data_IF_368280448548
#
_entry.id   IF_368280448548
#
_cell.length_a   1.000
_cell.length_b   1.000
_cell.length_c   1.000
_cell.angle_alpha   90.00
_cell.angle_beta   90.00
_cell.angle_gamma   90.00
#
_symmetry.space_group_name_H-M   'P 1'
#
loop_
_entity.id
_entity.type
_entity.pdbx_description
1 polymer ?
#
# COMPACT_ATOMS: atom_id res chain seq x y z
N UNK A 1 -3.72 8.41 -47.46
CA UNK A 1 -2.62 7.56 -47.20
C UNK A 1 -2.89 6.83 -45.79
N UNK A 2 -1.93 5.73 -46.14
CA UNK A 2 -2.17 4.66 -45.14
C UNK A 2 -1.52 4.42 -43.72
N UNK A 3 -1.96 4.27 -42.80
CA UNK A 3 -0.97 4.06 -41.72
C UNK A 3 0.38 3.59 -41.67
N UNK A 4 0.48 2.42 -42.74
CA UNK A 4 1.61 1.93 -42.81
C UNK A 4 3.11 3.32 -42.87
N UNK A 5 2.29 4.23 -44.06
CA UNK A 5 3.44 5.42 -44.46
C UNK A 5 3.55 5.93 -42.79
N UNK A 6 2.58 6.22 -42.26
CA UNK A 6 2.83 7.31 -40.84
C UNK A 6 4.01 6.38 -40.16
N UNK A 7 3.97 4.96 -40.57
CA UNK A 7 4.96 4.68 -39.39
C UNK A 7 6.13 4.36 -40.13
N UNK A 8 6.34 4.24 -41.52
CA UNK A 8 7.44 4.00 -42.11
C UNK A 8 8.16 5.45 -41.74
N UNK A 9 7.58 6.57 -42.14
CA UNK A 9 8.28 8.14 -42.01
C UNK A 9 9.00 8.26 -40.59
N UNK A 10 7.85 7.95 -39.48
CA UNK A 10 8.71 8.01 -37.79
C UNK A 10 9.97 7.15 -37.74
N UNK A 11 9.80 5.81 -38.54
CA UNK A 11 10.58 5.04 -38.19
C UNK A 11 11.81 5.78 -39.01
N UNK A 12 11.78 6.14 -40.38
CA UNK A 12 13.32 7.21 -40.49
C UNK A 12 13.88 8.30 -40.18
N UNK A 13 12.88 9.07 -39.38
CA UNK A 13 13.17 10.00 -38.08
C UNK A 13 13.62 10.00 -37.34
N UNK A 14 13.16 8.90 -36.65
CA UNK A 14 14.04 8.08 -35.56
C UNK A 14 15.57 7.65 -35.87
N UNK A 15 15.77 6.99 -37.62
CA UNK A 15 17.38 6.80 -37.63
C UNK A 15 18.22 7.23 -37.72
N UNK A 16 17.56 9.10 -38.31
CA UNK A 16 18.19 9.91 -38.91
C UNK A 16 19.24 10.51 -37.79
N UNK A 17 18.56 10.45 -36.82
CA UNK A 17 18.92 11.22 -35.49
C UNK A 17 19.01 10.16 -34.06
N UNK A 18 19.69 9.49 -34.17
CA UNK A 18 19.85 8.04 -33.21
C UNK A 18 20.09 8.99 -32.00
N UNK A 19 20.98 9.92 -31.44
CA UNK A 19 21.35 10.49 -30.27
C UNK A 19 20.12 11.23 -29.51
N UNK A 20 19.57 12.12 -29.92
CA UNK A 20 18.32 12.55 -29.66
C UNK A 20 16.67 11.22 -29.71
N UNK A 21 16.73 10.69 -30.25
CA UNK A 21 15.70 9.92 -30.33
C UNK A 21 15.73 8.66 -29.05
N UNK A 22 17.00 8.24 -29.08
CA UNK A 22 17.20 7.62 -27.90
C UNK A 22 17.09 8.35 -26.22
N UNK A 23 17.62 9.84 -26.41
CA UNK A 23 17.27 10.80 -24.96
C UNK A 23 15.34 11.03 -25.14
N UNK A 24 15.24 11.01 -26.13
CA UNK A 24 13.51 11.19 -26.35
C UNK A 24 12.60 10.03 -26.11
N UNK A 25 12.88 8.94 -26.51
CA UNK A 25 12.53 8.10 -25.93
C UNK A 25 12.58 7.16 -24.48
N UNK A 26 13.45 7.73 -24.09
CA UNK A 26 14.30 7.21 -23.09
C UNK A 26 13.37 8.30 -22.12
N UNK A 27 13.35 9.74 -22.18
CA UNK A 27 11.97 10.17 -21.23
C UNK A 27 11.16 9.86 -21.08
N UNK A 28 10.29 9.70 -22.08
CA UNK A 28 8.74 9.51 -22.26
C UNK A 28 8.56 7.95 -21.82
N UNK A 29 9.96 6.74 -21.52
CA UNK A 29 9.79 5.64 -21.15
C UNK A 29 9.83 5.54 -19.73
N UNK A 30 10.99 6.59 -18.98
CA UNK A 30 11.22 6.37 -17.80
C UNK A 30 10.19 7.02 -16.90
N UNK A 31 9.45 8.04 -17.64
CA UNK A 31 8.42 8.85 -17.22
C UNK A 31 6.94 7.42 -17.08
N UNK A 32 6.58 7.19 -17.74
CA UNK A 32 5.61 6.13 -17.90
C UNK A 32 6.16 4.51 -17.26
N UNK A 33 6.81 4.33 -17.07
CA UNK A 33 7.81 3.59 -15.75
C UNK A 33 7.61 3.52 -14.94
N UNK A 34 7.87 4.87 -14.47
CA UNK A 34 7.90 4.94 -12.87
C UNK A 34 6.13 5.11 -12.36
N UNK A 35 4.98 5.54 -13.44
CA UNK A 35 4.15 5.95 -13.68
C UNK A 35 3.20 4.26 -13.62
N UNK A 36 3.35 3.09 -14.10
CA UNK A 36 2.98 2.17 -14.13
C UNK A 36 3.93 1.27 -13.00
N UNK A 37 5.31 1.22 -12.64
CA UNK A 37 5.40 0.83 -11.17
C UNK A 37 5.06 1.45 -9.63
N UNK A 38 4.49 2.65 -9.92
CA UNK A 38 3.95 2.98 -8.48
C UNK A 38 2.27 2.55 -8.56
N UNK A 39 1.41 2.99 -9.70
CA UNK A 39 0.39 2.57 -9.88
C UNK A 39 0.13 0.79 -9.57
N UNK A 40 1.04 -0.19 -9.78
CA UNK A 40 1.13 -1.36 -9.68
C UNK A 40 1.28 -1.89 -8.23
N UNK A 41 2.06 -0.78 -7.63
CA UNK A 41 2.86 -1.36 -6.07
C UNK A 41 1.80 -1.03 -5.14
N UNK A 42 0.61 0.14 -5.45
CA UNK A 42 0.03 0.75 -4.62
C UNK A 42 -1.57 0.20 -4.42
N UNK A 43 -2.11 -0.55 -6.06
CA UNK A 43 -2.79 -1.37 -5.90
C UNK A 43 -2.38 -2.66 -5.51
N UNK A 44 -1.45 -3.33 -5.74
CA UNK A 44 -1.26 -4.35 -4.94
C UNK A 44 -1.47 -4.36 -3.46
N UNK A 45 -0.63 -3.32 -2.91
CA UNK A 45 -0.46 -3.18 -1.74
C UNK A 45 -1.92 -2.85 -0.75
N UNK A 46 -2.91 -2.14 -1.57
CA UNK A 46 -4.11 -2.37 -1.45
C UNK A 46 -4.90 -3.80 -1.56
N UNK A 47 -4.95 -4.45 -2.66
CA UNK A 47 -5.17 -5.67 -2.07
C UNK A 47 -4.80 -7.06 -1.49
N UNK A 48 -3.12 -6.67 -1.18
CA UNK A 48 -2.61 -7.25 -0.19
C UNK A 48 -3.58 -6.93 1.35
N UNK A 49 -3.63 -5.88 1.94
CA UNK A 49 -4.20 -5.26 3.07
C UNK A 49 -5.43 -5.73 2.86
N UNK A 50 -6.56 -5.56 1.83
CA UNK A 50 -8.09 -5.70 2.03
C UNK A 50 -7.86 -7.46 2.04
N UNK A 51 -6.91 -8.28 1.55
CA UNK A 51 -7.32 -10.05 1.76
C UNK A 51 -6.59 -10.59 3.32
N UNK A 52 -5.38 -9.66 3.51
CA UNK A 52 -4.90 -9.63 5.12
C UNK A 52 -6.08 -9.28 6.23
N UNK A 53 -6.80 -8.33 6.08
CA UNK A 53 -8.08 -8.02 6.82
C UNK A 53 -9.07 -9.11 6.45
N UNK A 54 -9.77 -8.96 5.61
CA UNK A 54 -10.87 -10.04 4.96
C UNK A 54 -10.88 -11.27 6.00
N UNK A 55 -9.20 -11.62 6.15
CA UNK A 55 -8.98 -13.14 7.10
C UNK A 55 -9.44 -12.87 8.28
N UNK A 56 -9.85 -12.04 9.15
CA UNK A 56 -10.03 -11.76 10.26
C UNK A 56 -11.39 -11.18 10.72
N UNK A 57 -11.77 -10.73 9.71
CA UNK A 57 -13.44 -9.84 9.71
C UNK A 57 -12.87 -8.66 9.67
N UNK A 58 -14.15 -7.82 9.25
CA UNK A 58 -14.16 -6.34 9.14
C UNK A 58 -14.52 -6.01 10.50
N UNK A 59 -15.00 -6.23 11.27
CA UNK A 59 -15.51 -5.75 12.14
C UNK A 59 -14.82 -5.26 13.46
N UNK A 60 -13.59 -5.14 13.31
CA UNK A 60 -12.68 -4.89 14.34
C UNK A 60 -12.23 -3.21 14.72
N UNK A 61 -12.21 -2.90 15.59
CA UNK A 61 -12.40 -1.61 15.97
C UNK A 61 -11.19 -1.57 17.42
N UNK A 62 -9.87 -0.51 16.54
CA UNK A 62 -9.04 -0.54 17.88
C UNK A 62 -9.18 0.50 18.51
N UNK A 63 -9.27 0.26 19.62
CA UNK A 63 -8.96 2.02 20.72
C UNK A 63 -7.45 1.69 21.11
N UNK A 64 -6.72 2.79 21.00
CA UNK A 64 -5.59 3.54 22.05
C UNK A 64 -5.29 4.50 22.72
N UNK A 65 -4.68 4.07 23.82
CA UNK A 65 -4.49 5.48 24.18
C UNK A 65 -3.81 6.79 23.71
N UNK A 66 -4.00 7.46 24.11
CA UNK A 66 -3.56 8.66 23.62
C UNK A 66 -4.26 9.76 22.70
N UNK A 67 -4.09 10.84 22.06
CA UNK A 67 -4.79 11.64 21.08
C UNK A 67 -3.81 11.90 20.16
N UNK A 68 -3.70 11.24 18.41
CA UNK A 68 -3.23 11.06 17.29
C UNK A 68 -3.49 12.60 16.62
N UNK A 69 -4.66 13.36 16.88
CA UNK A 69 -4.51 14.74 16.45
C UNK A 69 -4.25 15.90 16.84
N UNK A 70 -2.80 16.30 16.57
CA UNK A 70 -2.27 17.75 16.81
C UNK A 70 -2.80 19.10 16.66
N UNK A 71 -3.92 19.29 16.91
CA UNK A 71 -5.03 20.26 16.84
C UNK A 71 -5.46 20.56 18.58
N UNK A 72 -4.67 21.24 18.99
CA UNK A 72 -4.83 22.08 20.63
C UNK A 72 -3.84 23.18 21.00
N UNK A 73 -3.79 24.02 21.46
CA UNK A 73 -2.98 25.10 22.17
C UNK A 73 -2.97 24.40 23.97
N UNK A 74 -1.66 23.51 24.31
CA UNK A 74 -1.31 23.41 25.72
C UNK A 74 0.52 23.72 25.82
N UNK A 75 0.83 24.60 25.99
CA UNK A 75 2.08 25.38 26.13
C UNK A 75 2.63 24.53 27.53
N UNK A 76 3.17 23.67 27.58
CA UNK A 76 4.56 23.19 28.53
C UNK A 76 4.14 21.95 29.83
N UNK A 77 3.29 21.17 29.81
CA UNK A 77 2.92 20.44 30.55
C UNK A 77 3.27 18.83 30.08
N UNK A 78 4.10 17.84 30.63
CA UNK A 78 4.32 16.45 30.08
C UNK A 78 3.03 15.93 29.64
N UNK A 79 2.60 15.44 28.30
CA UNK A 79 1.49 14.29 27.78
C UNK A 79 1.14 13.72 28.67
N UNK A 80 0.72 13.54 29.74
CA UNK A 80 0.49 12.26 30.56
C UNK A 80 -1.03 12.04 29.91
N UNK A 81 -0.61 11.00 29.24
CA UNK A 81 -1.42 9.88 27.76
C UNK A 81 -2.24 9.01 29.54
N UNK A 82 -3.10 9.37 29.37
CA UNK A 82 -4.00 8.17 30.53
C UNK A 82 -3.86 6.48 29.63
N UNK A 83 -3.08 5.76 30.23
CA UNK A 83 -3.54 4.19 29.93
C UNK A 83 -4.39 3.96 30.21
N UNK A 84 -5.02 2.92 29.24
CA UNK A 84 -6.29 2.27 29.18
C UNK A 84 -5.78 1.19 30.29
N UNK A 85 -7.13 0.68 31.12
CA UNK A 85 -7.13 -0.24 32.33
C UNK A 85 -7.75 -1.09 31.32
N UNK A 86 -7.54 -2.48 32.55
CA UNK A 86 -8.41 -3.56 32.28
C UNK A 86 -9.78 -3.19 32.47
N UNK A 87 -10.27 -2.40 33.48
CA UNK A 87 -11.71 -1.96 33.91
C UNK A 87 -12.48 -0.95 32.66
N UNK A 88 -11.73 -0.35 31.68
CA UNK A 88 -12.41 0.02 30.90
C UNK A 88 -12.81 -0.85 29.95
N UNK A 89 -11.84 -1.92 29.59
CA UNK A 89 -12.09 -3.10 28.91
C UNK A 89 -13.37 -4.26 29.18
N UNK A 90 -13.64 -4.00 30.66
CA UNK A 90 -14.31 -4.70 31.39
C UNK A 90 -16.07 -3.95 31.42
N UNK A 91 -15.81 -2.27 31.48
CA UNK A 91 -17.33 -1.38 31.31
C UNK A 91 -17.53 -1.41 29.71
N UNK A 92 -16.24 -1.37 28.86
CA UNK A 92 -16.90 -1.52 27.11
C UNK A 92 -17.72 -2.70 27.56
N UNK A 93 -17.03 -4.11 27.47
CA UNK A 93 -17.98 -5.28 27.20
C UNK A 93 -19.18 -5.45 27.84
N UNK A 94 -19.32 -4.61 29.06
CA UNK A 94 -20.86 -4.71 30.01
C UNK A 94 -21.85 -3.57 29.87
N UNK A 95 -21.50 -2.65 28.94
CA UNK A 95 -22.07 -0.94 28.78
C UNK A 95 -22.79 -1.47 27.45
N UNK A 96 -22.04 -1.83 26.26
CA UNK A 96 -22.45 -1.96 24.86
C UNK A 96 -22.43 -4.05 24.91
N UNK A 97 -23.88 -4.07 24.68
CA UNK A 97 -24.21 -5.54 24.34
C UNK A 97 -23.68 -5.91 23.08
N UNK A 98 -23.76 -4.96 22.30
CA UNK A 98 -23.60 -4.97 20.13
C UNK A 98 -22.17 -5.14 20.38
N UNK A 99 -21.27 -5.45 21.35
CA UNK A 99 -19.79 -5.67 21.10
C UNK A 99 -20.10 -7.85 21.27
N UNK A 100 -19.58 -8.43 20.01
CA UNK A 100 -19.14 -9.89 19.93
C UNK A 100 -18.28 -10.50 21.22
N UNK A 101 -17.22 -9.42 20.94
CA UNK A 101 -15.81 -9.33 21.98
C UNK A 101 -15.19 -8.12 22.30
N UNK A 102 -14.39 -8.39 23.41
CA UNK A 102 -13.62 -7.35 24.39
C UNK A 102 -12.25 -7.58 24.21
N UNK A 103 -11.12 -7.68 23.84
CA UNK A 103 -9.70 -8.06 23.90
C UNK A 103 -8.51 -7.41 23.66
N UNK A 104 -8.85 -7.09 25.48
CA UNK A 104 -7.73 -5.78 26.05
C UNK A 104 -6.04 -6.69 25.20
N UNK A 105 -5.21 -5.46 24.92
CA UNK A 105 -3.93 -5.85 24.10
C UNK A 105 -3.12 -5.30 24.86
N UNK A 106 -1.68 -6.10 25.49
CA UNK A 106 -0.45 -6.12 25.75
C UNK A 106 0.68 -6.72 24.96
N UNK A 107 1.57 -6.05 24.65
CA UNK A 107 2.50 -6.62 23.51
C UNK A 107 3.87 -6.36 24.60
N UNK A 108 4.64 -7.25 24.26
CA UNK A 108 6.24 -7.27 24.60
C UNK A 108 7.05 -8.33 24.41
N UNK A 109 8.60 -8.32 24.01
CA UNK A 109 9.27 -9.33 23.96
C UNK A 109 9.62 -9.98 25.03
N UNK A 110 9.47 -11.47 25.39
CA UNK A 110 10.21 -12.00 26.57
C UNK A 110 11.39 -13.14 26.39
N UNK A 111 11.91 -13.34 26.85
CA UNK A 111 12.65 -14.51 26.86
C UNK A 111 12.18 -15.76 27.71
N UNK A 112 11.61 -16.94 26.60
CA UNK A 112 10.56 -18.22 27.09
C UNK A 112 11.87 -19.08 26.95
N UNK A 113 11.79 -20.12 28.28
CA UNK A 113 12.57 -21.30 28.38
C UNK A 113 11.82 -22.39 29.12
N UNK A 114 11.93 -23.33 28.05
CA UNK A 114 11.47 -25.02 28.72
C UNK A 114 12.41 -25.94 27.84
N UNK A 115 12.39 -26.89 28.63
CA UNK A 115 13.13 -27.93 28.49
C UNK A 115 15.00 -27.75 27.71
N UNK A 116 15.35 -27.23 28.70
CA UNK A 116 16.71 -26.81 28.63
C UNK A 116 17.15 -25.77 27.14
N UNK A 117 16.01 -25.22 26.64
CA UNK A 117 15.86 -24.30 25.00
C UNK A 117 15.42 -23.04 26.01
N UNK A 118 15.74 -22.03 24.86
CA UNK A 118 15.67 -20.50 24.95
C UNK A 118 15.46 -19.98 23.67
N UNK A 119 14.45 -19.27 24.30
CA UNK A 119 13.98 -18.43 22.59
C UNK A 119 13.51 -17.07 23.42
N UNK A 120 13.64 -15.81 22.46
CA UNK A 120 13.41 -15.09 22.87
C UNK A 120 12.62 -14.83 21.74
N UNK A 121 10.84 -14.16 21.93
CA UNK A 121 9.92 -14.10 21.10
C UNK A 121 8.91 -13.10 21.79
N UNK A 122 7.43 -12.79 20.76
CA UNK A 122 6.78 -12.02 20.93
C UNK A 122 5.73 -12.81 22.20
N UNK A 123 5.35 -11.67 22.93
CA UNK A 123 4.34 -12.35 23.97
C UNK A 123 2.82 -11.30 23.71
N UNK A 124 2.10 -11.95 23.67
CA UNK A 124 0.49 -11.10 22.98
C UNK A 124 -0.46 -11.64 24.61
N UNK A 125 -0.55 -10.54 25.72
CA UNK A 125 -1.19 -10.21 26.43
C UNK A 125 -2.64 -9.77 25.99
N UNK A 126 -3.56 -10.78 26.44
CA UNK A 126 -5.15 -10.70 25.51
C UNK A 126 -6.40 -11.74 26.53
N UNK A 127 -7.20 -11.71 25.64
CA UNK A 127 -8.20 -12.25 26.57
C UNK A 127 -8.93 -13.63 25.92
N UNK A 128 -9.65 -14.55 25.67
CA UNK A 128 -10.43 -15.35 25.63
C UNK A 128 -11.30 -15.23 24.31
N UNK A 129 -11.62 -14.00 23.79
CA UNK A 129 -12.26 -13.10 23.16
C UNK A 129 -11.37 -13.21 21.80
N UNK A 130 -9.54 -12.94 22.20
CA UNK A 130 -9.18 -13.25 20.80
C UNK A 130 -9.38 -13.90 19.67
N UNK A 131 -9.77 -14.98 20.23
CA UNK A 131 -9.87 -16.47 18.77
C UNK A 131 -11.11 -16.04 17.96
N UNK A 132 -12.29 -15.66 18.69
CA UNK A 132 -13.67 -15.44 17.56
C UNK A 132 -13.45 -14.12 17.60
N UNK A 133 -12.02 -12.99 18.02
CA UNK A 133 -12.37 -12.04 16.92
C UNK A 133 -11.26 -11.94 16.26
N UNK A 134 -10.69 -12.94 15.63
CA UNK A 134 -9.36 -12.76 14.86
C UNK A 134 -9.86 -14.20 14.04
N UNK A 135 -10.77 -14.86 14.20
CA UNK A 135 -10.88 -16.62 13.74
C UNK A 135 -9.44 -17.23 13.82
N UNK A 136 -9.04 -17.01 14.78
CA UNK A 136 -7.56 -17.85 15.41
C UNK A 136 -8.34 -19.53 15.83
N UNK A 137 -7.47 -20.19 15.01
CA UNK A 137 -8.20 -21.69 15.28
C UNK A 137 -7.55 -22.91 16.33
N UNK A 138 -7.72 -23.28 17.20
CA UNK A 138 -6.65 -24.25 18.21
C UNK A 138 -6.40 -25.31 17.80
N UNK A 139 -4.78 -26.12 17.89
CA UNK A 139 -5.01 -27.22 17.37
C UNK A 139 -4.84 -28.16 18.06
N UNK A 140 -4.56 -28.15 19.52
CA UNK A 140 -4.41 -28.95 20.62
C UNK A 140 -4.72 -28.10 21.61
N UNK A 141 -5.28 -28.86 22.46
CA UNK A 141 -5.59 -28.07 24.19
C UNK A 141 -6.86 -27.41 23.94
N UNK A 142 -6.62 -25.94 24.44
CA UNK A 142 -7.62 -25.02 24.71
C UNK A 142 -7.09 -23.64 24.87
N UNK A 143 -7.83 -22.97 24.01
CA UNK A 143 -7.36 -21.60 24.32
C UNK A 143 -7.64 -20.74 25.51
N UNK A 144 -7.10 -19.45 25.95
CA UNK A 144 -7.09 -18.61 27.31
C UNK A 144 -8.84 -18.79 27.89
N UNK A 145 -9.21 -19.26 28.85
CA UNK A 145 -10.41 -19.31 29.88
C UNK A 145 -10.84 -17.74 29.87
N UNK A 146 -12.28 -17.38 29.74
CA UNK A 146 -12.50 -16.61 30.21
C UNK A 146 -12.61 -16.57 31.50
N UNK A 147 -11.84 -15.47 32.01
CA UNK A 147 -11.25 -14.94 33.40
C UNK A 147 -11.12 -13.03 33.63
N UNK A 148 -11.80 -12.71 34.55
CA UNK A 148 -11.89 -11.99 35.22
C UNK A 148 -10.31 -11.29 35.57
N UNK A 149 -10.10 -9.90 35.38
CA UNK A 149 -8.83 -9.20 35.72
C UNK A 149 -8.08 -10.05 37.06
N UNK A 150 -9.11 -9.86 38.09
CA UNK A 150 -8.16 -10.51 39.37
C UNK A 150 -8.26 -11.60 39.62
N UNK A 151 -8.33 -12.69 38.76
CA UNK A 151 -8.37 -14.33 38.77
C UNK A 151 -7.80 -14.92 37.49
N UNK A 152 -7.01 -13.95 36.97
CA UNK A 152 -6.33 -14.80 35.70
C UNK A 152 -5.04 -15.87 36.63
N UNK A 153 -5.31 -16.99 36.05
CA UNK A 153 -4.53 -18.11 36.11
C UNK A 153 -3.32 -17.70 35.59
N UNK A 154 -1.63 -18.69 35.70
CA UNK A 154 -0.65 -18.36 34.84
C UNK A 154 -0.89 -19.23 33.56
N UNK A 155 -1.79 -19.02 32.75
CA UNK A 155 -1.74 -20.20 31.69
C UNK A 155 -0.97 -19.26 30.48
N UNK A 156 -1.12 -20.06 29.34
CA UNK A 156 0.26 -19.71 27.98
C UNK A 156 -0.91 -20.70 26.85
N UNK A 157 -1.40 -20.04 25.75
CA UNK A 157 -0.72 -20.68 24.47
C UNK A 157 -0.04 -20.36 23.91
N UNK A 158 0.36 -21.38 22.72
CA UNK A 158 1.71 -21.02 22.23
C UNK A 158 1.55 -21.50 20.46
N UNK A 159 1.77 -20.28 19.92
CA UNK A 159 2.28 -20.28 18.62
C UNK A 159 2.61 -21.59 18.05
N UNK A 160 2.92 -21.91 16.68
CA UNK A 160 2.70 -23.19 16.03
C UNK A 160 4.29 -23.38 15.79
N UNK A 161 5.12 -22.37 16.10
CA UNK A 161 6.59 -22.12 15.68
C UNK A 161 7.21 -22.42 17.46
N UNK A 162 6.12 -21.36 17.91
CA UNK A 162 7.62 -21.60 19.53
C UNK A 162 7.16 -22.91 20.16
N UNK A 163 6.07 -23.85 19.64
CA UNK A 163 5.84 -25.10 20.11
C UNK A 163 6.90 -26.31 19.67
N UNK A 164 7.02 -26.23 18.70
CA UNK A 164 8.15 -27.17 17.35
C UNK A 164 9.38 -26.53 18.19
N UNK A 165 9.55 -25.49 18.40
CA UNK A 165 10.82 -24.89 18.91
C UNK A 165 11.60 -25.51 20.29
N UNK A 166 10.37 -24.91 21.45
CA UNK A 166 10.70 -25.25 22.52
C UNK A 166 10.88 -26.50 22.86
N UNK A 167 9.29 -27.23 22.60
CA UNK A 167 9.21 -28.59 22.97
C UNK A 167 9.47 -29.70 22.06
N UNK A 168 9.70 -29.43 20.67
CA UNK A 168 10.14 -30.58 19.88
C UNK A 168 9.20 -30.97 19.20
N UNK A 169 9.54 -32.54 19.35
CA UNK A 169 8.20 -33.70 19.67
C UNK A 169 7.57 -33.79 20.78
N UNK A 170 8.14 -33.08 21.82
CA UNK A 170 7.11 -33.55 23.15
C UNK A 170 6.14 -33.03 23.20
N UNK A 171 5.02 -33.23 23.96
CA UNK A 171 3.45 -32.74 23.65
C UNK A 171 3.76 -31.77 24.86
N UNK A 172 3.52 -30.33 24.44
CA UNK A 172 3.84 -28.96 25.50
C UNK A 172 2.51 -29.03 26.35
N UNK A 173 1.68 -29.59 26.04
CA UNK A 173 0.11 -29.61 27.03
C UNK A 173 0.83 -29.75 28.50
N UNK A 174 0.01 -29.07 29.43
CA UNK A 174 0.44 -29.13 31.04
C UNK A 174 1.79 -29.23 31.21
N UNK A 175 2.68 -28.86 30.40
CA UNK A 175 4.15 -28.59 30.73
C UNK A 175 3.98 -27.01 31.46
N UNK A 176 5.32 -26.94 31.87
CA UNK A 176 5.88 -25.34 32.57
C UNK A 176 6.27 -24.57 32.07
N UNK A 177 6.15 -23.60 31.34
CA UNK A 177 7.21 -22.46 30.39
C UNK A 177 7.24 -21.45 31.40
N UNK A 178 8.68 -20.91 31.21
CA UNK A 178 9.47 -19.73 32.08
C UNK A 178 9.27 -18.57 30.93
N UNK A 179 8.94 -17.75 31.41
CA UNK A 179 8.33 -16.67 30.49
C UNK A 179 9.19 -15.15 31.43
N UNK A 180 10.41 -14.73 30.89
CA UNK A 180 10.90 -14.03 31.79
C UNK A 180 10.98 -14.82 33.29
N UNK A 181 10.44 -13.30 34.21
CA UNK A 181 10.73 -14.27 36.10
C UNK A 181 9.29 -14.97 36.23
N UNK A 182 8.42 -15.07 34.84
CA UNK A 182 7.10 -15.65 35.64
C UNK A 182 7.03 -17.15 35.24
N UNK A 183 6.07 -18.02 35.44
CA UNK A 183 6.13 -19.20 34.62
C UNK A 183 4.56 -20.10 34.76
N UNK A 184 4.37 -19.95 33.07
CA UNK A 184 2.90 -20.64 33.41
C UNK A 184 2.96 -21.71 33.01
N UNK A 185 1.56 -22.39 32.70
CA UNK A 185 1.56 -23.45 32.47
C UNK A 185 0.65 -23.54 31.19
N UNK A 186 1.30 -24.23 30.10
CA UNK A 186 0.58 -24.52 28.54
C UNK A 186 -0.52 -25.23 28.53
N UNK A 187 -1.59 -24.40 28.05
CA UNK A 187 -2.88 -25.36 28.28
C UNK A 187 -3.21 -25.63 26.59
N UNK A 188 -2.66 -24.90 25.38
CA UNK A 188 -2.88 -25.12 24.26
C UNK A 188 -1.76 -24.47 23.05
N UNK A 189 -2.21 -25.05 22.10
CA UNK A 189 -1.45 -24.64 20.63
C UNK A 189 -2.24 -24.00 19.66
N UNK A 190 -1.82 -23.11 19.30
CA UNK A 190 -2.61 -22.67 17.92
C UNK A 190 -2.38 -23.34 16.65
N UNK A 191 -2.90 -23.25 15.61
CA UNK A 191 -2.58 -23.68 14.22
C UNK A 191 -2.14 -22.79 13.75
N UNK A 192 -1.22 -23.71 13.12
CA UNK A 192 -0.30 -22.53 11.71
C UNK A 192 -0.90 -21.86 10.98
N UNK A 193 -0.78 -20.39 10.74
CA UNK A 193 -1.54 -19.09 10.63
C UNK A 193 -0.59 -18.37 9.54
N UNK A 194 0.42 -18.21 9.60
CA UNK A 194 2.02 -17.86 9.54
C UNK A 194 1.80 -16.22 9.76
N UNK A 195 2.83 -15.46 8.97
CA UNK A 195 2.44 -13.77 8.84
C UNK A 195 0.93 -12.74 8.65
N UNK A 196 0.83 -12.20 9.79
CA UNK A 196 -0.10 -10.89 9.65
C UNK A 196 0.65 -9.94 9.69
N UNK A 197 -0.05 -9.00 8.69
CA UNK A 197 0.47 -7.71 8.39
C UNK A 197 2.15 -7.95 8.92
N UNK A 198 3.63 -8.46 8.53
CA UNK A 198 4.93 -8.51 9.11
C UNK A 198 5.08 -8.42 10.33
N UNK A 199 3.68 -9.68 11.45
CA UNK A 199 3.97 -10.11 12.63
C UNK A 199 3.64 -11.93 12.43
N UNK A 200 4.78 -12.73 13.02
CA UNK A 200 4.13 -14.09 12.42
C UNK A 200 3.68 -14.37 13.83
N UNK A 201 2.29 -14.74 13.71
CA UNK A 201 1.41 -15.34 14.06
C UNK A 201 1.75 -17.11 15.39
N UNK A 202 2.76 -17.92 14.05
CA UNK A 202 3.27 -18.69 15.03
C UNK A 202 3.96 -18.85 16.00
N UNK A 203 5.29 -17.36 16.00
CA UNK A 203 6.16 -17.07 16.90
C UNK A 203 5.48 -16.01 17.47
N UNK A 204 4.44 -16.24 18.57
CA UNK A 204 3.81 -15.28 19.71
C UNK A 204 3.57 -16.77 20.97
N UNK A 205 3.40 -16.18 22.24
CA UNK A 205 2.47 -16.59 23.24
C UNK A 205 1.66 -15.39 23.62
N UNK A 206 0.48 -16.39 23.91
CA UNK A 206 -0.59 -15.45 24.38
C UNK A 206 -0.79 -16.08 25.89
N UNK A 207 -1.05 -14.89 26.52
CA UNK A 207 -1.40 -15.22 27.92
C UNK A 207 -2.33 -14.04 28.34
N UNK A 208 -3.18 -14.06 29.52
CA UNK A 208 -3.82 -13.65 30.17
C UNK A 208 -3.51 -11.88 30.03
N UNK A 209 -4.24 -10.86 29.93
CA UNK A 209 -3.80 -9.22 29.93
C UNK A 209 -3.07 -8.82 31.13
N UNK A 210 -3.86 -9.65 32.65
CA UNK A 210 -3.65 -9.04 33.74
C UNK A 210 -2.19 -9.77 34.24
N UNK A 211 -1.54 -10.69 33.28
CA UNK A 211 -0.25 -11.15 33.58
C UNK A 211 0.62 -10.80 32.67
N UNK A 212 0.37 -9.72 31.43
CA UNK A 212 1.31 -9.62 30.49
C UNK A 212 1.93 -7.80 31.10
N UNK A 213 0.42 -7.37 31.97
CA UNK A 213 0.94 -6.38 32.30
C UNK A 213 1.86 -6.26 34.00
N UNK A 214 1.74 -7.43 34.52
CA UNK A 214 2.62 -7.62 35.87
C UNK A 214 4.10 -8.29 35.04
N UNK A 215 4.22 -8.56 34.03
CA UNK A 215 5.37 -9.41 33.16
C UNK A 215 6.02 -8.53 32.58
N UNK A 216 5.54 -7.18 31.84
CA UNK A 216 6.42 -6.44 31.52
C UNK A 216 6.38 -4.96 32.72
N UNK A 217 5.87 -4.77 33.79
CA UNK A 217 5.76 -3.66 34.61
C UNK A 217 4.90 -3.02 33.90
N UNK A 218 3.84 -2.42 33.52
CA UNK A 218 2.88 -1.67 32.84
C UNK A 218 1.88 -1.43 33.07
N UNK A 219 1.64 0.14 33.38
CA UNK A 219 0.60 0.95 34.02
C UNK A 219 -0.87 0.81 33.30
N UNK A 220 -0.90 0.21 32.26
CA UNK A 220 -2.03 -0.07 31.40
C UNK A 220 -1.89 -0.47 30.10
N UNK A 221 -3.08 -0.93 29.15
CA UNK A 221 -3.04 -1.81 28.46
C UNK A 221 -2.55 -1.05 26.89
N UNK A 222 -1.98 -1.69 25.86
CA UNK A 222 -1.41 -0.92 25.09
C UNK A 222 -2.50 -0.45 24.23
N UNK A 223 -3.63 -1.40 24.05
CA UNK A 223 -4.91 -1.51 22.69
C UNK A 223 -6.24 -2.31 23.37
N UNK A 224 -7.14 -1.78 23.23
CA UNK A 224 -8.46 -2.38 23.18
C UNK A 224 -9.07 -2.38 21.75
N UNK A 225 -9.23 -3.84 21.42
CA UNK A 225 -10.02 -4.82 20.12
C UNK A 225 -11.74 -4.77 20.63
N UNK A 226 -11.80 -3.85 20.02
CA UNK A 226 -14.16 -4.05 20.10
C UNK A 226 -14.26 -4.69 18.85
N UNK A 227 -14.64 -6.01 19.13
CA UNK A 227 -15.10 -6.63 17.87
C UNK A 227 -17.41 -6.57 17.74
N UNK A 228 -17.54 -6.48 16.56
CA UNK A 228 -18.98 -6.20 16.85
C UNK A 228 -19.43 -7.14 15.29
N UNK A 229 -20.74 -7.55 15.38
CA UNK A 229 -21.71 -7.56 14.76
C UNK A 229 -21.37 -6.96 13.38
N UNK A 230 -21.37 -7.72 11.94
CA UNK A 230 -20.78 -7.02 10.48
C UNK A 230 -22.33 -6.32 10.19
N UNK A 231 -23.58 -6.76 10.64
CA UNK A 231 -24.90 -5.76 10.18
C UNK A 231 -25.02 -4.58 10.98
N UNK A 232 -23.58 -4.37 11.79
CA UNK A 232 -23.99 -2.61 12.44
C UNK A 232 -22.81 -1.55 11.72
N UNK A 233 -23.30 -0.55 11.92
CA UNK A 233 -22.27 0.63 11.59
C UNK A 233 -21.17 0.79 12.38
N UNK A 234 -19.71 0.71 11.57
CA UNK A 234 -18.98 0.78 12.61
C UNK A 234 -19.11 2.59 13.08
N UNK A 235 -19.29 3.30 12.32
CA UNK A 235 -19.91 4.38 13.00
C UNK A 235 -20.62 4.45 14.37
N UNK A 236 -21.90 3.82 14.40
CA UNK A 236 -22.29 3.99 15.16
C UNK A 236 -21.48 2.75 16.58
N UNK A 237 -20.83 2.29 16.15
CA UNK A 237 -20.14 1.40 17.44
C UNK A 237 -18.67 2.36 17.58
N UNK A 238 -18.01 3.32 16.82
CA UNK A 238 -17.51 3.73 17.48
C UNK A 238 -17.61 5.37 18.32
N UNK A 239 -19.15 5.57 17.91
CA UNK A 239 -19.59 6.60 18.64
C UNK A 239 -19.84 6.51 20.27
N UNK A 240 -20.42 5.12 20.33
CA UNK A 240 -21.41 4.42 21.78
C UNK A 240 -19.71 4.75 22.37
N UNK A 241 -19.30 3.50 21.76
CA UNK A 241 -17.64 3.35 22.33
C UNK A 241 -16.52 4.94 23.43
N UNK A 242 -16.81 5.75 22.00
CA UNK A 242 -16.52 7.12 22.21
C UNK A 242 -17.37 7.60 23.30
N UNK A 243 -18.26 8.17 23.49
CA UNK A 243 -19.48 8.06 24.22
C UNK A 243 -19.05 7.89 25.74
N UNK A 244 -18.66 6.44 25.83
CA UNK A 244 -18.77 5.90 26.70
C UNK A 244 -17.54 6.21 27.50
N UNK A 245 -16.21 5.65 26.67
CA UNK A 245 -14.77 5.90 27.21
C UNK A 245 -14.55 7.80 27.85
N UNK A 246 -14.80 8.81 26.66
CA UNK A 246 -14.76 10.30 27.32
C UNK A 246 -15.77 9.51 28.51
N UNK A 247 -17.44 9.29 28.71
CA UNK A 247 -18.03 9.70 30.04
C UNK A 247 -16.98 9.06 31.75
N UNK A 248 -16.27 8.37 31.22
CA UNK A 248 -15.48 7.63 32.22
C UNK A 248 -14.07 8.30 32.60
N UNK A 249 -13.43 8.93 31.37
CA UNK A 249 -12.36 9.77 31.97
C UNK A 249 -12.68 10.81 31.84
N UNK A 250 -13.81 11.63 31.88
CA UNK A 250 -13.99 12.71 31.78
C UNK A 250 -13.51 13.87 30.80
N UNK A 251 -12.73 13.07 29.24
CA UNK A 251 -12.14 14.02 28.77
C UNK A 251 -11.75 12.57 27.55
N UNK A 252 -11.69 13.31 26.28
CA UNK A 252 -11.24 12.39 24.82
C UNK A 252 -9.36 12.07 24.86
N UNK A 253 -8.70 11.31 25.86
CA UNK A 253 -7.85 10.92 25.94
C UNK A 253 -7.13 9.77 25.47
N UNK A 254 -8.40 8.87 24.21
CA UNK A 254 -8.32 8.20 23.51
C UNK A 254 -8.29 8.15 22.32
N UNK A 255 -7.95 7.11 21.03
CA UNK A 255 -8.07 7.06 19.73
C UNK A 255 -8.70 6.02 19.68
N UNK A 256 -9.89 6.33 18.69
CA UNK A 256 -10.78 4.84 18.18
C UNK A 256 -10.17 4.74 16.33
N UNK A 257 -9.78 3.60 15.98
CA UNK A 257 -8.99 3.25 15.02
C UNK A 257 -9.86 2.17 14.13
N UNK A 258 -10.82 2.57 12.97
CA UNK A 258 -11.01 1.60 12.74
C UNK A 258 -10.31 1.18 11.14
N UNK A 259 -10.39 -0.33 10.62
CA UNK A 259 -9.90 -0.59 9.66
C UNK A 259 -9.98 0.00 8.30
N UNK A 260 -11.14 0.99 7.98
CA UNK A 260 -11.88 1.62 6.95
C UNK A 260 -10.42 2.70 7.19
N UNK A 261 -10.22 3.52 8.60
CA UNK A 261 -9.56 4.31 8.95
C UNK A 261 -7.85 4.42 8.16
N UNK A 262 -7.34 3.00 8.48
CA UNK A 262 -6.14 2.44 8.22
C UNK A 262 -6.26 2.20 7.01
N UNK A 263 -6.45 2.08 6.01
CA UNK A 263 -6.86 1.40 4.51
C UNK A 263 -7.33 3.51 4.15
N UNK A 264 -7.32 4.08 4.43
CA UNK A 264 -7.90 5.97 4.26
C UNK A 264 -6.63 6.45 4.46
N UNK A 265 -5.75 6.12 5.73
CA UNK A 265 -4.33 6.27 5.50
C UNK A 265 -3.24 5.92 4.66
N UNK A 266 -3.50 4.96 4.37
CA UNK A 266 -2.38 4.38 3.38
C UNK A 266 -3.15 4.94 2.15
N UNK A 267 -4.39 5.04 1.44
CA UNK A 267 -4.44 5.46 0.57
C UNK A 267 -4.05 7.09 0.41
N UNK A 268 -4.19 7.52 1.45
CA UNK A 268 -3.47 8.57 1.81
C UNK A 268 -1.64 9.18 1.07
N UNK A 269 -0.91 8.10 2.02
CA UNK A 269 0.63 8.08 1.79
C UNK A 269 0.73 7.52 0.31
N UNK A 270 -0.26 6.31 -0.23
CA UNK A 270 -0.44 6.46 -1.49
C UNK A 270 -0.32 7.27 -2.62
N UNK A 271 -1.30 7.99 -2.35
CA UNK A 271 -1.50 9.28 -3.09
C UNK A 271 -0.49 10.54 -3.55
N UNK A 272 -0.22 10.92 -2.04
CA UNK A 272 1.28 11.44 -1.88
C UNK A 272 1.87 11.41 -2.81
N UNK A 273 2.77 9.95 -2.39
CA UNK A 273 3.60 8.95 -3.38
C UNK A 273 3.21 9.34 -4.88
N UNK A 274 2.21 9.04 -5.09
CA UNK A 274 2.03 8.78 -6.94
C UNK A 274 2.11 10.26 -7.11
N UNK A 275 1.40 11.09 -6.35
CA UNK A 275 2.03 12.94 -6.88
C UNK A 275 2.92 13.24 -7.15
N UNK A 276 4.23 12.91 -5.90
CA UNK A 276 5.12 13.04 -6.11
C UNK A 276 5.90 12.27 -7.36
N UNK A 277 6.22 10.76 -7.66
CA UNK A 277 6.10 10.26 -8.26
C UNK A 277 5.80 10.58 -9.93
N UNK A 278 4.37 11.28 -9.88
CA UNK A 278 3.87 11.56 -11.21
C UNK A 278 4.17 12.80 -11.57
N UNK A 279 4.81 13.71 -10.04
CA UNK A 279 5.69 15.24 -10.81
C UNK A 279 7.02 14.62 -11.22
N UNK A 280 7.64 13.77 -10.54
CA UNK A 280 8.67 13.81 -11.41
C UNK A 280 8.82 12.64 -13.10
N UNK A 281 8.06 11.99 -12.95
CA UNK A 281 7.19 11.35 -14.10
C UNK A 281 7.18 12.11 -15.37
N UNK A 282 6.17 13.38 -14.75
CA UNK A 282 5.66 14.62 -15.05
C UNK A 282 6.78 15.72 -16.36
N UNK A 283 7.96 15.55 -15.28
CA UNK A 283 9.08 16.30 -15.96
C UNK A 283 9.61 15.32 -17.10
N UNK A 284 9.92 14.46 -16.42
CA UNK A 284 10.53 13.19 -17.61
C UNK A 284 9.93 13.17 -18.87
N UNK A 285 8.15 13.28 -18.98
CA UNK A 285 7.39 13.13 -19.92
C UNK A 285 7.82 14.59 -20.73
N UNK A 286 7.85 15.76 -20.25
CA UNK A 286 8.23 17.38 -20.36
C UNK A 286 9.42 17.14 -21.13
N UNK A 287 10.64 16.23 -21.09
CA UNK A 287 11.71 16.06 -21.12
C UNK A 287 11.61 15.17 -22.70
N UNK A 288 11.06 14.45 -22.57
CA UNK A 288 10.51 13.23 -23.75
C UNK A 288 9.69 14.68 -25.09
N UNK A 289 8.81 15.15 -24.17
CA UNK A 289 7.95 15.85 -25.04
C UNK A 289 8.46 17.06 -25.97
N UNK A 290 9.78 17.56 -25.27
CA UNK A 290 10.63 18.57 -26.02
C UNK A 290 11.69 18.01 -27.15
N UNK A 291 12.09 16.99 -26.77
CA UNK A 291 12.62 16.07 -27.69
C UNK A 291 11.92 15.87 -28.54
N UNK A 292 10.63 15.09 -28.79
CA UNK A 292 9.47 15.44 -29.88
C UNK A 292 9.38 16.47 -31.04
N UNK A 293 9.49 17.55 -30.10
CA UNK A 293 9.27 19.24 -30.59
C UNK A 293 10.59 19.19 -32.03
N UNK A 294 11.47 19.16 -30.69
CA UNK A 294 13.00 18.47 -31.46
C UNK A 294 12.99 18.22 -32.76
N UNK A 295 12.70 16.95 -32.95
CA UNK A 295 13.19 16.06 -34.15
C UNK A 295 12.49 16.09 -34.86
N UNK A 296 10.76 16.59 -34.77
CA UNK A 296 9.75 17.06 -35.35
C UNK A 296 10.18 18.52 -36.57
N UNK A 297 10.82 19.48 -35.77
CA UNK A 297 10.99 20.45 -36.27
C UNK A 297 11.85 20.18 -36.99
N UNK A 298 13.15 19.13 -37.00
CA UNK A 298 14.38 19.45 -37.93
C UNK A 298 13.60 17.93 -39.01
N UNK A 299 12.45 17.46 -39.17
CA UNK A 299 11.80 16.51 -39.78
C UNK A 299 11.34 17.09 -40.68
N UNK A 300 10.70 18.40 -40.04
CA UNK A 300 9.69 19.31 -41.61
C UNK A 300 11.21 20.54 -42.23
N UNK A 301 11.83 20.31 -41.08
CA UNK A 301 13.15 21.80 -42.08
C UNK A 301 13.94 20.23 -43.36
N UNK A 302 13.68 19.03 -43.08
CA UNK A 302 14.86 18.32 -43.64
C UNK A 302 13.72 17.49 -44.91
N UNK A 303 12.57 18.28 -44.76
CA UNK A 303 11.47 17.28 -45.71
C UNK A 303 10.64 18.67 -46.40
N UNK A 304 11.34 19.42 -46.20
CA UNK A 304 10.23 21.61 -46.34
C UNK A 304 10.06 21.05 -47.96
N UNK A 305 10.95 20.53 -48.91
CA UNK A 305 11.11 20.24 -50.44
C UNK A 305 9.63 19.81 -50.86
N UNK A 306 9.42 18.51 -49.86
CA UNK A 306 8.41 17.74 -50.22
C UNK A 306 7.30 17.81 -49.50
N UNK A 307 7.11 18.61 -48.61
CA UNK A 307 5.86 19.38 -48.02
C UNK A 307 5.50 20.63 -49.13
N UNK A 308 6.27 21.34 -49.66
CA UNK A 308 5.72 22.51 -50.74
C UNK A 308 5.31 21.49 -51.72
N UNK A 309 5.73 20.49 -52.08
CA UNK A 309 5.65 19.79 -54.04
C UNK A 309 3.75 19.08 -53.35
N UNK A 310 3.32 18.58 -52.40
CA UNK A 310 2.22 18.10 -51.19
C UNK A 310 1.40 19.12 -51.31
N UNK A 311 1.57 20.51 -50.72
CA UNK A 311 0.40 21.52 -50.97
C UNK A 311 0.23 22.39 -52.46
N UNK A 312 1.35 22.56 -53.16
CA UNK A 312 1.42 22.67 -54.40
C UNK A 312 0.27 21.98 -55.51
N UNK A 313 0.50 20.45 -55.32
CA UNK A 313 -0.65 19.35 -56.02
C UNK A 313 -1.89 19.26 -55.01
N UNK A 314 -2.23 20.71 -54.09
CA UNK A 314 -3.48 20.86 -53.47
C UNK A 314 -3.43 20.25 -52.35
N UNK A 315 -2.88 19.45 -51.40
CA UNK A 315 -2.97 18.95 -50.25
C UNK A 315 -3.36 20.11 -48.82
N UNK A 316 -4.58 20.07 -48.60
CA UNK A 316 -5.21 20.84 -47.41
C UNK A 316 -4.50 21.06 -46.06
N UNK A 317 -4.20 22.09 -45.74
CA UNK A 317 -3.35 21.95 -44.32
C UNK A 317 -3.69 21.45 -43.43
N UNK A 318 -4.83 20.81 -43.39
CA UNK A 318 -5.13 19.50 -42.14
C UNK A 318 -5.09 18.60 -42.79
N UNK A 319 -4.53 18.08 -43.91
CA UNK A 319 -4.09 17.09 -44.14
C UNK A 319 -2.10 16.89 -43.66
N UNK A 320 -1.44 18.45 -44.14
CA UNK A 320 -0.50 17.98 -43.22
C UNK A 320 -0.08 18.21 -42.03
N UNK A 321 -0.92 18.70 -41.47
CA UNK A 321 -1.06 19.21 -39.68
C UNK A 321 -1.92 17.85 -39.22
N UNK A 322 -2.60 16.46 -40.15
CA UNK A 322 -2.53 15.41 -39.42
C UNK A 322 -1.03 14.42 -39.50
N UNK A 323 -1.06 14.61 -40.78
CA UNK A 323 0.64 13.85 -41.28
C UNK A 323 1.35 13.48 -39.86
N UNK A 324 2.05 14.86 -39.52
CA UNK A 324 2.83 14.82 -39.14
C UNK A 324 2.87 15.05 -37.11
N UNK A 325 0.99 15.16 -37.16
CA UNK A 325 0.48 14.76 -35.70
C UNK A 325 0.66 13.29 -35.44
N UNK A 326 0.23 12.30 -36.73
CA UNK A 326 0.63 11.39 -36.36
C UNK A 326 1.89 10.42 -36.25
N UNK A 327 2.83 11.52 -37.02
CA UNK A 327 4.18 10.65 -37.05
C UNK A 327 4.46 10.90 -35.14
N UNK A 328 4.18 12.03 -34.69
CA UNK A 328 4.39 12.57 -33.47
C UNK A 328 3.94 11.48 -32.49
N UNK A 329 2.40 11.47 -32.16
CA UNK A 329 1.96 10.34 -32.00
C UNK A 329 2.81 9.36 -31.91
N UNK A 330 2.59 8.43 -33.28
CA UNK A 330 3.52 7.39 -33.16
C UNK A 330 4.67 7.01 -32.41
N UNK A 331 5.65 8.18 -32.50
CA UNK A 331 7.03 8.68 -31.99
C UNK A 331 6.56 8.60 -30.32
N UNK A 332 5.57 8.94 -29.91
CA UNK A 332 4.75 8.72 -27.74
C UNK A 332 4.74 7.67 -27.82
N UNK A 333 3.88 6.93 -28.71
CA UNK A 333 3.26 5.84 -28.66
C UNK A 333 4.60 4.48 -28.34
N UNK A 334 5.43 4.75 -28.96
CA UNK A 334 7.05 3.75 -29.32
C UNK A 334 7.48 4.04 -27.82
N UNK A 335 7.65 5.39 -27.46
CA UNK A 335 8.11 5.33 -26.23
C UNK A 335 7.41 4.98 -24.95
N UNK A 336 5.83 5.13 -24.53
CA UNK A 336 4.88 4.67 -23.67
C UNK A 336 5.10 3.38 -24.06
N UNK A 337 5.44 2.40 -25.25
CA UNK A 337 5.22 1.06 -25.30
C UNK A 337 6.49 0.29 -24.84
N UNK A 338 7.57 1.40 -25.03
CA UNK A 338 9.16 0.87 -24.25
C UNK A 338 8.73 1.43 -22.68
N UNK A 339 8.54 2.39 -22.07
CA UNK A 339 8.42 2.77 -20.90
C UNK A 339 7.01 1.66 -20.13
N UNK A 340 6.09 1.17 -20.60
CA UNK A 340 5.40 -0.09 -20.18
C UNK A 340 5.83 -1.24 -19.94
N UNK A 341 6.65 -1.62 -21.21
CA UNK A 341 7.70 -2.97 -20.94
C UNK A 341 8.72 -3.37 -20.43
N UNK A 342 9.20 -2.07 -19.80
CA UNK A 342 10.46 -1.50 -18.90
C UNK A 342 9.50 -1.77 -17.40
N UNK A 343 8.75 -0.87 -17.44
CA UNK A 343 7.71 -0.44 -16.50
C UNK A 343 7.24 -2.49 -15.64
N UNK A 344 6.73 -3.13 -16.58
CA UNK A 344 6.48 -4.36 -16.32
C UNK A 344 6.96 -5.39 -16.15
N UNK A 345 8.33 -5.40 -16.17
CA UNK A 345 9.64 -6.26 -16.41
C UNK A 345 10.22 -6.10 -15.00
N UNK A 346 10.13 -4.73 -14.27
CA UNK A 346 10.68 -4.37 -13.35
C UNK A 346 10.02 -4.72 -12.30
N UNK A 347 8.24 -4.81 -12.34
CA UNK A 347 7.05 -5.02 -11.75
C UNK A 347 7.45 -6.64 -11.82
N UNK A 348 7.46 -7.35 -12.36
CA UNK A 348 7.67 -8.84 -12.50
C UNK A 348 9.11 -9.36 -11.71
N UNK A 349 10.05 -8.35 -11.97
CA UNK A 349 11.51 -8.90 -11.38
C UNK A 349 11.35 -8.60 -9.82
N UNK A 350 11.12 -7.54 -9.67
CA UNK A 350 10.38 -7.00 -8.35
C UNK A 350 10.02 -8.27 -7.32
N UNK A 351 8.36 -8.90 -8.58
CA UNK A 351 7.80 -9.94 -7.83
C UNK A 351 8.44 -11.59 -7.75
N UNK A 352 9.30 -11.53 -8.59
CA UNK A 352 10.55 -12.67 -8.75
C UNK A 352 11.47 -12.67 -7.01
N UNK A 353 12.29 -11.35 -6.76
CA UNK A 353 13.02 -11.61 -6.21
C UNK A 353 12.62 -11.22 -4.76
N UNK A 354 11.33 -10.82 -4.78
CA UNK A 354 10.65 -10.42 -3.29
C UNK A 354 9.17 -10.87 -3.72
N UNK A 355 8.72 -12.10 -3.47
CA UNK A 355 7.26 -12.18 -3.50
C UNK A 355 6.59 -12.08 -2.63
N UNK A 356 6.89 -11.51 -1.85
CA UNK A 356 6.53 -10.87 -0.24
C UNK A 356 5.51 -9.67 -0.67
N UNK A 357 6.43 -8.71 -1.92
CA UNK A 357 5.82 -7.74 -1.93
C UNK A 357 4.66 -7.86 -3.41
N UNK A 358 3.27 -7.46 -3.24
CA UNK A 358 2.20 -7.67 -3.63
C UNK A 358 2.24 -6.76 -4.94
N UNK A 359 2.37 -7.05 -6.34
CA UNK A 359 2.41 -6.52 -7.23
C UNK A 359 1.33 -6.93 -8.10
N UNK A 360 0.70 -5.77 -8.30
CA UNK A 360 -0.21 -6.33 -9.81
C UNK A 360 -0.44 -5.20 -10.43
N UNK A 361 -0.28 -5.32 -11.67
CA UNK A 361 -0.54 -4.08 -13.21
C UNK A 361 -1.96 -4.19 -13.62
N UNK A 362 -3.25 -3.21 -13.02
CA UNK A 362 -4.11 -3.62 -14.07
C UNK A 362 -4.27 -2.70 -15.27
N UNK A 363 -5.33 -3.15 -15.90
CA UNK A 363 -4.81 -2.70 -17.30
C UNK A 363 -5.45 -1.53 -17.67
N UNK A 364 -6.51 -1.02 -16.59
CA UNK A 364 -6.86 0.60 -16.89
C UNK A 364 -5.98 1.30 -16.34
N UNK A 365 -4.96 1.29 -15.52
CA UNK A 365 -3.90 2.16 -15.75
C UNK A 365 -2.51 1.88 -17.04
N UNK A 366 -2.47 0.43 -17.77
CA UNK A 366 -1.72 1.34 -18.66
C UNK A 366 -2.47 0.98 -19.48
N UNK A 367 -3.38 1.43 -19.65
CA UNK A 367 -4.44 1.88 -20.83
C UNK A 367 -4.04 3.50 -20.03
N UNK A 368 -4.74 4.35 -19.49
CA UNK A 368 -4.08 5.59 -18.94
C UNK A 368 -2.85 6.00 -19.19
N UNK A 369 -1.90 5.37 -19.32
CA UNK A 369 -0.45 5.67 -19.03
C UNK A 369 0.00 5.55 -20.56
N UNK A 370 -0.68 4.49 -21.46
CA UNK A 370 -0.55 4.51 -23.29
C UNK A 370 -1.44 6.01 -23.75
N UNK A 371 -2.94 6.38 -23.02
CA UNK A 371 -3.52 7.86 -23.14
C UNK A 371 -2.96 8.25 -22.89
N UNK A 372 -1.90 8.51 -21.79
CA UNK A 372 -1.31 9.98 -21.57
C UNK A 372 0.11 10.10 -22.44
N UNK A 373 0.81 8.96 -22.84
CA UNK A 373 2.08 8.74 -23.82
C UNK A 373 1.50 9.55 -25.00
N UNK A 374 -0.11 9.05 -25.54
CA UNK A 374 -0.25 9.91 -26.88
C UNK A 374 -0.87 11.03 -26.79
N UNK A 375 -0.89 11.34 -25.69
CA UNK A 375 -1.71 13.36 -25.53
C UNK A 375 -0.48 13.89 -25.55
N UNK A 376 0.79 13.51 -24.78
CA UNK A 376 2.40 14.36 -24.81
C UNK A 376 2.43 14.30 -26.29
N UNK A 377 2.84 13.12 -26.92
CA UNK A 377 2.97 13.05 -28.38
C UNK A 377 2.11 14.33 -29.32
N UNK A 378 0.89 14.27 -29.28
CA UNK A 378 0.12 15.53 -29.60
C UNK A 378 0.19 17.00 -29.28
N UNK A 379 0.14 16.82 -28.02
CA UNK A 379 0.51 18.49 -27.49
C UNK A 379 1.76 19.14 -27.96
N UNK A 380 2.90 18.24 -27.93
CA UNK A 380 4.62 17.96 -28.47
C UNK A 380 4.04 18.46 -30.25
N UNK A 381 3.45 17.76 -31.18
CA UNK A 381 3.56 17.65 -32.54
C UNK A 381 3.39 18.86 -32.85
N UNK A 382 1.65 19.75 -32.17
CA UNK A 382 0.84 20.42 -32.78
C UNK A 382 1.99 21.50 -33.54
N UNK A 383 2.95 22.33 -32.61
CA UNK A 383 3.78 23.06 -33.06
C UNK A 383 4.47 23.00 -34.12
N UNK A 384 5.47 21.92 -34.61
CA UNK A 384 5.90 21.42 -35.65
C UNK A 384 5.25 21.41 -36.73
N UNK A 385 4.19 20.62 -36.56
CA UNK A 385 3.19 20.21 -37.38
C UNK A 385 1.66 21.54 -38.01
N UNK A 386 1.95 22.00 -37.17
CA UNK A 386 1.33 23.93 -37.71
C UNK A 386 2.34 24.65 -39.08
N UNK A 387 3.74 24.70 -37.97
CA UNK A 387 4.82 24.99 -38.99
C UNK A 387 4.82 24.66 -40.22
N UNK A 388 4.16 23.13 -40.08
CA UNK A 388 4.59 22.16 -41.74
C UNK A 388 3.57 22.74 -42.88
N UNK A 389 2.25 22.92 -41.89
CA UNK A 389 1.17 23.09 -42.51
C UNK A 389 1.34 24.94 -42.96
N UNK A 390 2.19 25.27 -42.79
CA UNK A 390 1.88 26.89 -43.09
C UNK A 390 3.09 27.79 -44.03
N UNK A 391 3.92 26.11 -44.73
CA UNK A 391 5.00 26.63 -45.28
C UNK A 391 4.57 27.07 -47.18
N UNK A 392 5.19 28.06 -47.37
CA UNK A 392 4.78 28.68 -48.89
C UNK A 392 5.29 27.55 -49.62
N UNK A 393 4.53 27.25 -50.38
CA UNK A 393 4.96 26.34 -51.29
C UNK A 393 5.84 26.60 -52.47
N UNK A 394 5.90 27.83 -52.48
CA UNK A 394 7.03 28.12 -53.40
C UNK A 394 8.53 28.96 -52.87
N UNK A 395 8.69 28.86 -51.86
CA UNK A 395 9.94 29.29 -51.16
C UNK A 395 10.09 28.30 -50.75
N UNK A 396 9.28 27.02 -50.19
CA UNK A 396 9.67 25.83 -49.91
C UNK A 396 10.62 25.06 -51.01
N UNK A 397 9.89 25.33 -52.87
CA UNK A 397 10.44 24.96 -53.82
C UNK A 397 12.01 25.24 -54.34
N UNK A 398 11.96 26.84 -53.80
CA UNK A 398 13.26 27.11 -54.17
C UNK A 398 14.40 27.04 -52.88
N UNK A 399 14.52 26.41 -51.97
CA UNK A 399 15.41 25.99 -50.96
C UNK A 399 16.73 25.12 -51.57
N UNK A 400 16.43 24.58 -52.82
CA UNK A 400 17.47 24.19 -53.10
C UNK A 400 19.08 24.86 -53.67
#
# INVERSE_FOLDING_TARGET
>A
MRWTDTVSMAWRAIVAQRGRSVLTLLGIAVGIAAVILLTSIGEGLHRFLLAEFSQIGTNVVTLSPGRTTTGGTNPGFPSSVRPLTLEDAQALRRHLPQLTGVTPGVTGNAEMQAGGRLRRALVYGTSAALVPAFHLTVATGRFLPEEEAGQARDFVVLGSTLRRELFGSSSPLGQRLRIGSQQFRVIGVLAPRGQFLGVDLDDVAYLPSARALELFNRPGLMEIHLTYDERLSPAAVVAQARALMSARHGREDFTIVTQADMLGTLSNILNIVTMAVGALGGISLLVGGVGIVTIMTIAVSERTAEIGLLISLGARRRTVMALFLGEAVVLSALGGLLGLAIGIGIAQGVHLLLPALPVSTPLPFVLLALGLSAAVGLLAGVMPARAAARLDPVEALRAE
#
